data_IF_341717375424
#
_entry.id   IF_341717375424
#
_cell.length_a   1.000
_cell.length_b   1.000
_cell.length_c   1.000
_cell.angle_alpha   90.00
_cell.angle_beta   90.00
_cell.angle_gamma   90.00
#
_symmetry.space_group_name_H-M   'P 1'
#
loop_
_entity.id
_entity.type
_entity.pdbx_description
1 polymer ?
#
# COMPACT_ATOMS: atom_id res chain seq x y z
N UNK A 1 37.01 -18.53 -12.61
CA UNK A 1 36.25 -18.95 -13.35
C UNK A 1 35.75 -19.94 -13.05
N UNK A 2 34.04 -19.48 -13.15
CA UNK A 2 32.79 -20.16 -12.73
C UNK A 2 31.80 -20.53 -14.18
N UNK A 3 31.86 -21.96 -13.97
CA UNK A 3 31.17 -22.60 -15.05
C UNK A 3 29.98 -22.14 -15.09
N UNK A 4 29.19 -21.95 -16.55
CA UNK A 4 27.91 -21.41 -16.88
C UNK A 4 27.09 -22.47 -16.73
N UNK A 5 26.21 -22.85 -16.72
CA UNK A 5 24.96 -24.05 -16.46
C UNK A 5 24.25 -23.74 -17.65
N UNK A 6 24.32 -24.54 -18.91
CA UNK A 6 23.15 -23.89 -20.09
C UNK A 6 22.06 -24.75 -19.76
N UNK A 7 20.89 -23.70 -20.11
CA UNK A 7 19.52 -24.17 -19.41
C UNK A 7 18.71 -25.35 -19.95
N UNK A 8 19.80 -25.79 -21.65
CA UNK A 8 19.07 -27.18 -22.23
C UNK A 8 19.11 -28.34 -21.47
N UNK A 9 20.34 -28.54 -20.00
CA UNK A 9 20.45 -29.80 -19.54
C UNK A 9 19.07 -30.00 -18.14
N UNK A 10 18.84 -28.87 -17.89
CA UNK A 10 17.66 -29.17 -16.66
C UNK A 10 16.29 -30.10 -17.15
N UNK A 11 15.83 -29.96 -18.08
CA UNK A 11 14.65 -30.33 -18.94
C UNK A 11 14.77 -31.67 -18.97
N UNK A 12 15.35 -32.71 -19.06
CA UNK A 12 15.72 -33.88 -19.06
C UNK A 12 16.19 -35.02 -18.55
N UNK A 13 15.31 -34.82 -16.87
CA UNK A 13 15.52 -35.47 -16.03
C UNK A 13 14.59 -35.62 -14.99
N UNK A 14 13.35 -35.01 -15.67
CA UNK A 14 11.93 -35.36 -14.58
C UNK A 14 11.00 -36.51 -15.97
N UNK A 15 11.23 -37.51 -15.66
CA UNK A 15 10.59 -38.30 -16.38
C UNK A 15 11.18 -40.17 -16.42
N UNK A 16 11.00 -40.44 -14.99
CA UNK A 16 10.61 -42.05 -14.92
C UNK A 16 11.40 -42.64 -13.80
N UNK A 17 10.17 -43.03 -12.93
CA UNK A 17 10.19 -44.04 -11.88
C UNK A 17 8.08 -44.05 -11.97
N UNK A 18 7.98 -44.96 -12.83
CA UNK A 18 6.64 -45.65 -12.31
C UNK A 18 6.54 -46.94 -11.75
N UNK A 19 5.11 -47.55 -11.45
CA UNK A 19 5.63 -48.47 -10.50
C UNK A 19 4.53 -48.96 -9.73
N UNK A 20 2.68 -49.39 -9.84
CA UNK A 20 2.19 -50.49 -9.84
C UNK A 20 2.59 -50.70 -8.25
N UNK A 21 1.54 -51.32 -7.82
CA UNK A 21 0.29 -52.36 -6.95
C UNK A 21 -0.62 -51.97 -6.75
N UNK A 22 -1.28 -52.73 -6.96
CA UNK A 22 -3.07 -52.93 -6.52
C UNK A 22 -3.40 -54.01 -5.51
N UNK A 23 -4.47 -54.35 -4.95
CA UNK A 23 -5.35 -54.47 -3.79
C UNK A 23 -6.00 -54.25 -2.89
N UNK A 24 -7.03 -54.16 -2.31
CA UNK A 24 -8.13 -55.06 -2.80
C UNK A 24 -8.95 -55.26 -1.87
N UNK A 25 -10.27 -55.04 -1.21
CA UNK A 25 -10.87 -55.47 -0.70
C UNK A 25 -12.47 -54.43 0.25
N UNK A 26 -13.74 -54.28 -0.37
CA UNK A 26 -14.66 -54.79 -0.34
C UNK A 26 -15.86 -54.27 0.99
N UNK A 27 -16.45 -53.64 0.24
CA UNK A 27 -18.24 -53.87 0.78
C UNK A 27 -18.12 -53.01 2.28
N UNK A 28 -19.22 -52.28 2.38
CA UNK A 28 -20.69 -52.67 2.82
C UNK A 28 -21.24 -51.03 2.45
N UNK A 29 -22.36 -51.80 1.86
CA UNK A 29 -23.56 -49.97 1.45
C UNK A 29 -24.53 -49.74 2.67
N UNK A 30 -24.92 -48.53 3.17
CA UNK A 30 -26.01 -48.01 3.46
C UNK A 30 -26.25 -47.17 2.69
N UNK A 31 -27.39 -47.07 2.13
CA UNK A 31 -28.12 -46.60 1.39
C UNK A 31 -29.47 -45.60 1.89
N UNK A 32 -29.26 -44.19 2.50
CA UNK A 32 -29.97 -43.14 2.64
C UNK A 32 -30.29 -42.00 2.00
N UNK A 33 -31.34 -42.10 0.71
CA UNK A 33 -32.42 -41.14 0.22
C UNK A 33 -32.05 -39.93 1.09
N UNK A 34 -31.73 -38.59 0.55
CA UNK A 34 -32.96 -37.23 0.46
C UNK A 34 -31.55 -36.60 -0.62
N UNK A 35 -32.78 -35.90 -1.18
CA UNK A 35 -31.84 -35.04 -2.55
C UNK A 35 -31.22 -33.68 -1.62
N UNK A 36 -30.58 -33.04 -2.67
CA UNK A 36 -29.64 -32.02 -2.15
C UNK A 36 -28.60 -31.82 -3.07
N UNK A 37 -28.96 -30.56 -4.19
CA UNK A 37 -28.36 -29.73 -5.26
C UNK A 37 -26.27 -29.81 -4.32
N UNK A 38 -25.59 -30.91 -5.23
CA UNK A 38 -24.14 -30.38 -4.92
C UNK A 38 -24.05 -29.30 -5.56
N UNK A 39 -23.86 -27.83 -4.82
CA UNK A 39 -23.25 -27.15 -5.51
C UNK A 39 -21.80 -27.21 -5.55
N UNK A 40 -20.79 -27.27 -6.04
CA UNK A 40 -18.94 -26.95 -5.85
C UNK A 40 -18.75 -25.66 -6.01
N UNK A 41 -19.25 -24.96 -5.00
CA UNK A 41 -18.40 -23.78 -4.92
C UNK A 41 -17.73 -23.64 -3.48
N UNK A 42 -16.40 -23.37 -3.26
CA UNK A 42 -15.37 -23.66 -1.80
C UNK A 42 -16.15 -21.94 -1.13
N UNK A 43 -17.15 -21.86 -0.50
CA UNK A 43 -17.63 -21.10 0.25
C UNK A 43 -16.96 -20.73 1.16
N UNK A 44 -16.01 -19.81 1.99
CA UNK A 44 -15.94 -19.56 3.08
C UNK A 44 -17.26 -18.78 3.88
N UNK A 45 -17.51 -19.57 5.29
CA UNK A 45 -18.61 -19.80 5.87
C UNK A 45 -18.69 -18.32 6.37
N UNK A 46 -19.97 -17.61 5.76
CA UNK A 46 -20.17 -16.16 6.85
C UNK A 46 -20.23 -16.05 8.02
N UNK A 47 -19.21 -15.50 8.56
CA UNK A 47 -19.55 -15.10 10.14
C UNK A 47 -20.59 -14.53 10.66
N UNK A 48 -21.72 -14.96 11.60
CA UNK A 48 -22.96 -15.00 12.08
C UNK A 48 -23.23 -13.62 12.17
N UNK A 49 -23.97 -13.02 11.44
CA UNK A 49 -24.41 -11.84 11.71
C UNK A 49 -24.12 -10.39 10.94
N UNK A 50 -23.09 -10.38 9.83
CA UNK A 50 -23.02 -9.37 9.15
C UNK A 50 -23.07 -9.60 8.03
N UNK A 51 -24.10 -8.86 7.50
CA UNK A 51 -24.80 -8.29 6.04
C UNK A 51 -23.24 -8.16 5.30
N UNK A 52 -23.38 -9.04 4.47
CA UNK A 52 -22.36 -9.18 3.16
C UNK A 52 -22.17 -7.35 2.90
N UNK A 53 -21.01 -6.82 2.43
CA UNK A 53 -21.22 -5.78 1.68
C UNK A 53 -21.09 -6.14 0.60
N UNK A 54 -21.87 -5.46 -0.47
CA UNK A 54 -22.17 -5.61 -1.84
C UNK A 54 -21.04 -5.54 -2.66
N UNK A 55 -20.37 -5.62 -4.20
CA UNK A 55 -19.75 -6.56 -4.73
C UNK A 55 -19.85 -6.46 -6.42
N UNK A 56 -21.28 -5.57 -6.70
CA UNK A 56 -21.51 -5.35 -7.70
C UNK A 56 -21.15 -4.51 -8.89
N UNK A 57 -19.98 -3.71 -8.44
CA UNK A 57 -19.24 -2.88 -8.75
C UNK A 57 -18.07 -3.29 -9.14
N UNK A 58 -17.78 -4.39 -9.01
CA UNK A 58 -16.62 -5.16 -9.66
C UNK A 58 -16.22 -5.60 -10.61
N UNK A 59 -15.38 -4.85 -11.42
CA UNK A 59 -14.97 -5.18 -13.34
C UNK A 59 -14.85 -6.84 -13.37
N UNK A 60 -14.32 -7.12 -12.47
CA UNK A 60 -14.43 -8.91 -12.81
C UNK A 60 -15.02 -9.88 -11.19
N UNK A 61 -15.81 -10.13 -11.55
CA UNK A 61 -16.73 -11.03 -10.27
C UNK A 61 -16.07 -11.48 -9.38
N UNK A 62 -15.85 -11.64 -8.28
CA UNK A 62 -15.07 -12.14 -7.28
C UNK A 62 -13.95 -11.52 -6.88
N UNK A 63 -13.22 -10.55 -7.80
CA UNK A 63 -11.66 -10.15 -7.54
C UNK A 63 -11.70 -8.79 -7.21
N UNK A 64 -11.59 -8.19 -6.24
CA UNK A 64 -11.69 -6.87 -5.99
C UNK A 64 -9.64 -6.44 -6.31
N UNK A 65 -9.66 -5.58 -7.66
CA UNK A 65 -8.18 -5.27 -8.24
C UNK A 65 -8.05 -3.64 -7.98
N UNK A 66 -7.08 -3.52 -7.59
CA UNK A 66 -6.52 -1.96 -7.07
C UNK A 66 -5.06 -2.00 -7.50
N UNK A 67 -4.61 -0.40 -8.04
CA UNK A 67 -3.35 -0.54 -8.78
C UNK A 67 -3.21 -0.22 -7.77
N UNK A 68 -1.37 0.28 -7.47
CA UNK A 68 -0.01 -0.06 -6.58
C UNK A 68 1.20 0.08 -7.26
N UNK A 69 1.97 1.05 -6.86
CA UNK A 69 3.52 0.31 -6.94
C UNK A 69 3.91 -0.39 -5.47
N UNK A 70 4.51 -1.96 -6.04
CA UNK A 70 5.38 -2.93 -5.18
C UNK A 70 7.15 -1.82 -5.01
N UNK A 71 7.24 -1.89 -6.45
CA UNK A 71 8.96 -1.33 -5.74
C UNK A 71 9.16 -0.18 -5.47
N UNK A 72 9.55 -0.06 -4.62
CA UNK A 72 9.81 0.98 -3.63
C UNK A 72 8.77 1.49 -2.56
N UNK A 73 7.58 0.36 -2.76
CA UNK A 73 6.54 0.69 -2.26
C UNK A 73 6.04 0.69 -0.76
N UNK A 74 7.71 0.60 0.10
CA UNK A 74 7.20 0.57 1.45
C UNK A 74 6.98 1.88 2.04
N UNK A 75 5.90 1.64 3.31
CA UNK A 75 5.37 0.69 4.05
C UNK A 75 4.10 0.37 3.67
N UNK A 76 3.40 0.86 2.50
CA UNK A 76 1.98 0.78 1.89
C UNK A 76 1.86 -0.34 0.83
N UNK A 77 2.15 -0.97 0.34
CA UNK A 77 2.84 -2.65 -0.41
C UNK A 77 3.90 -2.83 -1.02
N UNK A 78 4.49 -3.42 -0.83
CA UNK A 78 6.21 -4.70 -1.20
C UNK A 78 6.38 -5.41 -1.00
N UNK A 79 7.03 -6.46 -1.95
CA UNK A 79 7.41 -7.24 -1.19
C UNK A 79 8.53 -7.63 -0.25
N UNK A 80 7.77 -8.89 0.49
CA UNK A 80 8.24 -9.24 2.00
C UNK A 80 9.34 -9.56 1.76
N UNK A 81 10.76 -8.54 3.11
CA UNK A 81 11.84 -9.22 3.05
C UNK A 81 12.47 -10.31 2.96
N UNK A 82 11.53 -10.84 3.74
CA UNK A 82 12.00 -12.16 3.86
C UNK A 82 11.53 -13.57 3.11
N UNK A 83 10.25 -13.32 2.22
CA UNK A 83 9.95 -13.92 1.41
C UNK A 83 9.26 -13.12 -0.10
N UNK A 84 9.91 -12.62 -1.09
CA UNK A 84 9.75 -12.08 -2.31
C UNK A 84 8.52 -12.30 -3.23
N UNK A 85 8.25 -13.27 -2.89
CA UNK A 85 7.27 -13.73 -3.79
C UNK A 85 6.04 -13.41 -2.98
N UNK A 86 5.61 -12.36 -1.91
CA UNK A 86 4.63 -12.46 -1.07
C UNK A 86 4.69 -10.97 -1.41
N UNK A 87 3.19 -9.93 -0.90
CA UNK A 87 3.53 -8.88 -0.70
C UNK A 87 3.18 -8.66 0.56
N UNK A 88 3.28 -7.47 1.41
CA UNK A 88 3.38 -7.16 3.03
C UNK A 88 2.92 -5.35 2.74
N UNK A 89 2.30 -4.91 3.42
CA UNK A 89 2.15 -3.78 3.51
C UNK A 89 0.49 -3.21 4.33
N UNK A 90 0.75 -1.60 5.04
CA UNK A 90 -0.53 -1.20 5.54
C UNK A 90 -1.11 -1.15 4.58
N UNK A 91 -1.45 -0.98 3.62
CA UNK A 91 -2.25 -1.02 2.41
C UNK A 91 -2.79 -2.03 1.84
N UNK A 92 -1.87 -3.24 1.46
CA UNK A 92 -2.26 -4.62 1.36
C UNK A 92 -2.63 -5.32 2.22
N UNK A 93 -2.64 -5.18 3.39
CA UNK A 93 -3.49 -5.55 4.89
C UNK A 93 -5.07 -5.11 4.31
N UNK A 94 -4.74 -3.86 4.27
CA UNK A 94 -6.16 -2.88 4.22
C UNK A 94 -7.39 -3.57 2.90
N UNK A 95 -6.53 -4.01 1.82
CA UNK A 95 -7.45 -4.55 0.94
C UNK A 95 -7.33 -5.49 0.57
N UNK A 96 -7.01 -6.51 1.92
CA UNK A 96 -7.07 -8.09 1.94
C UNK A 96 -8.57 -7.84 3.16
N UNK A 97 -8.52 -6.99 3.98
CA UNK A 97 -9.61 -6.96 5.24
C UNK A 97 -10.61 -6.04 4.70
N UNK A 98 -10.96 -5.55 3.20
CA UNK A 98 -11.90 -5.28 2.15
C UNK A 98 -12.73 -6.19 2.10
N UNK A 99 -11.51 -6.46 1.44
CA UNK A 99 -12.10 -7.60 0.24
C UNK A 99 -12.78 -9.10 1.07
N UNK A 100 -12.48 -9.50 2.28
CA UNK A 100 -12.96 -10.64 3.01
C UNK A 100 -14.32 -9.97 3.57
N UNK A 101 -14.52 -8.61 3.74
CA UNK A 101 -15.78 -8.22 4.11
C UNK A 101 -16.64 -8.19 2.84
N UNK A 102 -16.16 -8.11 1.91
CA UNK A 102 -16.95 -7.92 0.33
C UNK A 102 -17.22 -9.37 0.37
N UNK A 103 -16.40 -10.31 0.30
CA UNK A 103 -16.63 -11.87 0.16
C UNK A 103 -15.95 -12.22 -1.29
N UNK A 104 -15.36 -11.57 -1.43
CA UNK A 104 -14.17 -11.65 -2.35
C UNK A 104 -12.23 -11.32 -2.60
N UNK A 105 -12.19 -12.39 -3.36
CA UNK A 105 -10.34 -11.65 -3.18
C UNK A 105 -9.70 -10.18 -3.62
N UNK A 106 -9.00 -10.13 -2.72
CA UNK A 106 -7.61 -8.71 -3.35
C UNK A 106 -6.88 -9.45 -4.07
N UNK A 107 -6.77 -8.51 -4.93
CA UNK A 107 -5.26 -8.72 -5.88
C UNK A 107 -4.79 -7.13 -6.21
N UNK A 108 -3.87 -7.23 -5.59
CA UNK A 108 -2.81 -5.71 -6.08
C UNK A 108 -2.34 -5.81 -7.61
N UNK A 109 -2.72 -4.94 -8.72
CA UNK A 109 -2.23 -4.40 -9.86
C UNK A 109 -1.48 -3.52 -9.84
N UNK A 110 0.28 -3.90 -10.11
CA UNK A 110 1.53 -3.65 -10.58
C UNK A 110 1.07 -2.47 -11.58
N UNK A 111 1.92 -1.50 -10.88
CA UNK A 111 1.83 0.08 -11.98
C UNK A 111 2.36 0.76 -11.10
N UNK A 112 3.55 1.80 -12.26
CA UNK A 112 4.23 2.78 -11.96
C UNK A 112 3.68 4.02 -11.09
N UNK A 113 3.34 4.41 -9.82
CA UNK A 113 3.10 5.41 -9.68
C UNK A 113 2.65 6.70 -10.02
N UNK A 114 3.88 7.37 -10.92
CA UNK A 114 3.66 8.71 -12.27
C UNK A 114 2.47 7.86 -13.38
N UNK A 115 2.56 6.82 -13.66
CA UNK A 115 1.34 6.31 -14.74
C UNK A 115 0.13 5.75 -13.93
N UNK A 116 -0.02 5.99 -12.65
CA UNK A 116 -1.43 5.50 -11.89
C UNK A 116 -2.72 5.67 -12.38
N UNK A 117 -2.78 7.32 -12.41
CA UNK A 117 -4.22 8.14 -12.54
C UNK A 117 -4.65 7.32 -14.15
N UNK A 118 -3.71 7.71 -14.63
CA UNK A 118 -3.59 6.90 -16.63
C UNK A 118 -4.06 5.34 -16.52
N UNK A 119 -3.83 4.57 -15.92
CA UNK A 119 -3.87 3.21 -15.71
C UNK A 119 -5.63 2.78 -14.99
N UNK A 120 -6.08 3.83 -13.96
CA UNK A 120 -6.80 4.05 -13.47
C UNK A 120 -8.23 4.68 -14.61
N UNK A 121 -8.04 5.49 -14.82
CA UNK A 121 -8.80 6.01 -16.58
C UNK A 121 -9.06 5.10 -17.20
N UNK A 122 -7.89 4.28 -17.49
CA UNK A 122 -8.25 3.32 -18.36
C UNK A 122 -8.72 2.17 -18.33
N UNK A 123 -9.31 1.92 -17.15
CA UNK A 123 -9.87 1.17 -15.75
C UNK A 123 -9.26 -0.38 -15.86
N UNK A 124 -7.61 0.10 -15.80
CA UNK A 124 -7.01 -1.83 -15.80
C UNK A 124 -7.65 -2.15 -14.31
N UNK A 125 -7.61 -1.43 -13.31
CA UNK A 125 -8.39 -2.03 -12.02
C UNK A 125 -9.56 -1.31 -11.79
N UNK A 126 -10.18 -1.60 -10.37
CA UNK A 126 -11.07 -1.04 -9.97
C UNK A 126 -11.12 0.14 -9.35
N UNK A 127 -10.17 0.36 -8.75
CA UNK A 127 -9.57 1.45 -7.45
C UNK A 127 -8.13 1.74 -7.54
N UNK A 128 -7.93 2.56 -6.98
CA UNK A 128 -6.08 2.44 -6.80
C UNK A 128 -6.27 3.40 -5.43
N UNK A 129 -4.96 2.51 -4.73
CA UNK A 129 -5.23 2.65 -3.12
C UNK A 129 -3.35 2.71 -2.91
N UNK A 130 -2.94 3.60 -2.97
CA UNK A 130 -1.26 3.68 -3.11
C UNK A 130 -0.82 5.21 -2.15
N UNK A 131 -1.43 5.34 -0.82
CA UNK A 131 -0.76 6.78 -0.44
C UNK A 131 -1.69 7.74 -1.32
N UNK A 132 -2.67 7.34 -1.84
CA UNK A 132 -3.90 8.74 -2.80
C UNK A 132 -4.67 9.46 -2.24
N UNK A 133 -4.05 10.82 -2.56
CA UNK A 133 -4.47 12.50 -2.56
C UNK A 133 -5.54 12.60 -3.10
N UNK A 134 -6.50 13.25 -2.62
CA UNK A 134 -7.45 13.87 -2.94
C UNK A 134 -6.96 15.37 -3.96
N UNK A 135 -6.89 15.31 -4.66
CA UNK A 135 -6.08 16.97 -5.64
C UNK A 135 -7.04 17.73 -6.04
N UNK A 136 -7.25 19.11 -6.47
CA UNK A 136 -8.18 19.43 -7.54
C UNK A 136 -8.56 18.85 -8.95
N UNK A 137 -7.38 18.74 -9.49
CA UNK A 137 -7.26 18.08 -10.80
C UNK A 137 -7.40 16.31 -10.71
N UNK A 138 -7.38 15.81 -9.69
CA UNK A 138 -7.90 14.31 -9.94
C UNK A 138 -9.38 14.49 -9.58
N UNK A 139 -10.40 15.39 -8.84
CA UNK A 139 -11.28 15.30 -8.20
C UNK A 139 -12.48 15.93 -9.44
N UNK A 140 -11.50 16.12 -10.99
CA UNK A 140 -12.25 16.73 -12.17
C UNK A 140 -12.70 15.14 -12.54
N UNK A 141 -11.27 14.23 -12.77
CA UNK A 141 -12.04 12.68 -13.26
C UNK A 141 -11.76 11.68 -12.54
N UNK A 142 -11.66 11.87 -10.93
CA UNK A 142 -11.50 10.45 -9.99
C UNK A 142 -13.12 10.58 -9.03
N UNK A 143 -13.56 9.54 -8.37
CA UNK A 143 -14.55 9.74 -6.95
C UNK A 143 -13.27 8.93 -6.27
N UNK A 144 -13.62 9.66 -4.71
CA UNK A 144 -12.85 9.38 -3.67
C UNK A 144 -13.86 8.72 -2.54
N UNK A 145 -13.37 8.11 -1.87
CA UNK A 145 -13.78 6.90 -0.89
C UNK A 145 -13.67 7.92 0.31
N UNK A 146 -14.43 7.61 1.47
CA UNK A 146 -13.63 8.55 2.59
C UNK A 146 -12.41 8.30 3.16
N UNK A 147 -11.31 9.21 3.48
CA UNK A 147 -10.29 8.93 4.17
C UNK A 147 -10.12 7.61 4.68
N UNK A 148 -9.19 6.92 4.93
CA UNK A 148 -9.02 5.47 5.15
C UNK A 148 -7.32 5.78 6.33
N UNK A 149 -6.28 6.76 5.98
CA UNK A 149 -5.19 7.21 6.50
C UNK A 149 -4.85 8.77 6.45
N UNK A 150 -4.62 9.63 7.77
CA UNK A 150 -4.65 10.72 7.96
C UNK A 150 -2.51 10.81 8.43
N UNK A 151 -2.13 11.55 6.95
CA UNK A 151 -0.52 11.94 7.28
C UNK A 151 0.08 13.04 7.29
N UNK A 152 1.25 13.53 7.79
CA UNK A 152 2.13 14.68 7.32
C UNK A 152 2.98 15.01 6.63
N UNK A 153 3.74 15.76 6.37
CA UNK A 153 4.98 15.78 5.41
C UNK A 153 5.89 16.01 6.55
N UNK A 154 7.20 15.10 6.46
CA UNK A 154 8.50 14.90 6.84
C UNK A 154 9.33 15.08 6.54
N UNK A 155 10.53 16.60 7.25
CA UNK A 155 11.46 16.66 7.13
C UNK A 155 12.62 15.55 7.51
N UNK A 156 13.13 15.12 6.36
CA UNK A 156 14.98 13.94 7.16
C UNK A 156 15.80 15.10 6.73
N UNK A 157 17.01 14.76 7.35
CA UNK A 157 18.33 15.37 7.86
C UNK A 157 19.40 14.45 7.60
N UNK A 158 20.69 15.03 7.37
CA UNK A 158 21.67 13.75 8.13
C UNK A 158 21.72 14.36 9.96
N UNK A 159 21.86 13.01 10.03
CA UNK A 159 22.56 12.77 11.41
C UNK A 159 23.38 13.81 11.50
N UNK A 160 24.54 13.85 11.17
CA UNK A 160 25.98 14.71 11.26
C UNK A 160 25.72 16.62 11.04
N UNK A 161 24.65 16.36 10.10
CA UNK A 161 24.38 18.08 9.42
C UNK A 161 24.31 18.42 10.87
N UNK A 162 25.14 19.44 11.26
CA UNK A 162 25.58 20.46 12.39
C UNK A 162 24.63 22.10 11.97
N UNK A 163 23.75 22.04 10.69
CA UNK A 163 22.90 23.30 10.61
C UNK A 163 21.56 22.67 11.23
N UNK A 164 21.41 21.57 11.69
CA UNK A 164 20.32 21.28 12.00
C UNK A 164 20.39 20.76 13.50
N UNK A 165 21.61 20.99 14.42
CA UNK A 165 21.98 20.78 15.68
C UNK A 165 21.47 20.96 16.58
N UNK A 166 20.41 20.33 17.47
CA UNK A 166 19.56 20.14 18.30
C UNK A 166 17.24 20.62 17.81
N UNK A 167 17.71 20.40 16.14
CA UNK A 167 16.33 19.98 16.16
C UNK A 167 16.02 18.38 16.36
N UNK A 168 15.21 18.21 16.69
CA UNK A 168 14.21 17.31 17.04
C UNK A 168 13.14 16.76 16.38
N UNK A 169 12.30 15.96 16.22
CA UNK A 169 10.91 15.55 15.35
C UNK A 169 9.84 16.11 16.41
N UNK A 170 10.26 17.45 17.43
CA UNK A 170 9.18 17.97 17.99
C UNK A 170 9.26 19.41 17.82
N UNK A 171 10.11 19.89 17.23
CA UNK A 171 10.94 21.03 16.48
C UNK A 171 9.49 21.35 15.92
N UNK A 172 9.11 23.21 15.74
CA UNK A 172 8.46 23.31 14.90
C UNK A 172 9.59 24.01 13.77
N UNK A 173 9.03 23.16 12.75
CA UNK A 173 9.71 23.58 11.50
C UNK A 173 8.62 23.28 9.87
N UNK A 174 9.29 24.26 9.57
CA UNK A 174 8.18 24.47 7.87
C UNK A 174 9.12 24.50 6.95
N UNK A 175 8.44 24.69 5.83
CA UNK A 175 9.07 25.25 4.44
C UNK A 175 10.56 26.36 4.39
N UNK A 176 10.05 27.13 5.05
CA UNK A 176 10.51 28.47 5.70
C UNK A 176 12.38 27.84 5.78
N UNK A 177 12.06 26.63 6.98
CA UNK A 177 13.24 26.39 7.67
C UNK A 177 14.35 25.25 6.22
N UNK A 178 13.70 24.75 5.26
CA UNK A 178 14.31 24.87 3.82
C UNK A 178 15.04 25.41 3.12
N UNK A 179 14.51 27.10 3.12
CA UNK A 179 15.18 27.96 2.18
C UNK A 179 16.64 27.75 1.95
N UNK A 180 17.09 27.74 0.89
CA UNK A 180 18.45 28.36 0.33
C UNK A 180 19.45 26.81 0.04
N UNK A 181 18.41 25.00 0.68
CA UNK A 181 18.85 24.07 0.38
C UNK A 181 18.38 23.47 -0.98
N UNK A 182 19.23 22.19 -0.91
CA UNK A 182 18.70 21.01 -2.23
C UNK A 182 17.99 19.95 -1.23
N UNK A 183 16.72 19.98 -1.40
CA UNK A 183 15.61 19.12 -1.26
C UNK A 183 15.11 18.12 -1.94
N UNK A 184 15.38 17.01 -1.82
CA UNK A 184 15.23 15.44 -2.63
C UNK A 184 13.71 15.02 -2.36
N UNK A 185 12.28 14.80 -2.94
CA UNK A 185 10.99 14.06 -3.05
C UNK A 185 11.47 13.20 -4.10
N UNK A 186 10.06 12.44 -4.10
CA UNK A 186 9.50 11.69 -5.06
C UNK A 186 8.91 12.47 -6.56
N UNK A 187 9.07 12.24 -7.81
CA UNK A 187 8.10 12.73 -8.53
C UNK A 187 6.86 12.95 -8.17
N UNK A 188 5.87 13.16 -8.63
CA UNK A 188 4.44 13.23 -8.70
C UNK A 188 4.00 12.94 -7.26
N UNK A 189 5.16 13.33 -5.97
CA UNK A 189 4.29 13.15 -4.68
C UNK A 189 3.93 14.42 -4.57
N UNK A 190 3.22 14.68 -3.50
CA UNK A 190 2.58 16.06 -2.95
C UNK A 190 3.59 16.64 -2.53
N UNK A 191 4.76 16.35 -1.82
CA UNK A 191 6.10 16.79 -1.09
C UNK A 191 6.57 17.78 -2.87
N UNK A 192 6.20 17.12 -3.62
CA UNK A 192 6.65 17.71 -4.82
C UNK A 192 6.18 19.33 -4.89
N UNK A 193 5.01 19.38 -4.88
CA UNK A 193 3.62 20.48 -4.96
C UNK A 193 4.21 21.74 -4.16
N UNK A 194 4.19 20.90 -2.66
CA UNK A 194 4.51 21.42 -1.75
C UNK A 194 6.42 22.38 -1.73
N UNK A 195 7.16 21.86 -1.63
CA UNK A 195 8.06 22.41 -1.99
C UNK A 195 8.38 23.68 -3.34
N UNK A 196 7.56 23.37 -4.36
CA UNK A 196 7.62 24.29 -5.36
C UNK A 196 6.67 25.37 -5.06
N UNK A 197 6.28 25.86 -3.64
CA UNK A 197 5.77 27.07 -3.35
C UNK A 197 6.28 27.92 -3.21
N UNK A 198 7.59 27.72 -2.83
CA UNK A 198 8.64 28.46 -2.48
C UNK A 198 10.16 28.28 -3.13
N UNK A 199 9.97 28.87 -3.78
CA UNK A 199 11.82 29.43 -4.83
C UNK A 199 12.81 29.72 -4.58
N UNK A 200 12.89 29.63 -3.36
CA UNK A 200 14.42 29.59 -2.66
C UNK A 200 14.94 28.34 -2.29
N UNK A 201 14.03 27.51 -2.06
CA UNK A 201 14.12 25.86 -2.25
C UNK A 201 14.60 25.36 -3.82
N UNK A 202 15.63 24.85 -3.96
CA UNK A 202 15.58 23.83 -4.99
C UNK A 202 15.55 22.01 -4.96
N UNK A 203 14.42 22.10 -5.77
CA UNK A 203 13.61 20.54 -5.59
C UNK A 203 14.36 19.61 -6.68
N UNK A 204 14.63 18.50 -5.99
CA UNK A 204 15.73 17.35 -6.68
C UNK A 204 14.34 16.46 -6.47
N UNK A 205 13.87 16.01 -7.82
CA UNK A 205 12.77 14.89 -7.98
C UNK A 205 13.57 13.14 -8.10
N UNK A 206 12.45 12.39 -7.87
CA UNK A 206 13.29 11.31 -7.74
C UNK A 206 12.21 9.91 -8.27
N UNK A 207 12.53 8.97 -9.19
CA UNK A 207 11.29 8.40 -9.37
C UNK A 207 12.31 7.12 -10.25
N UNK A 208 11.88 5.81 -10.10
CA UNK A 208 11.36 5.10 -9.30
C UNK A 208 12.35 5.15 -7.62
N UNK A 209 13.30 6.08 -7.76
CA UNK A 209 14.29 5.79 -6.23
C UNK A 209 13.76 6.58 -5.25
N UNK A 210 13.86 6.50 -3.97
CA UNK A 210 13.85 7.31 -3.18
C UNK A 210 15.16 8.19 -2.55
N UNK A 211 14.86 9.14 -2.07
CA UNK A 211 16.32 10.39 -2.04
C UNK A 211 16.96 10.26 -0.80
N UNK A 212 16.75 9.23 -0.12
CA UNK A 212 17.77 8.78 0.94
C UNK A 212 18.95 8.70 1.06
N UNK A 213 19.42 7.65 -0.08
CA UNK A 213 20.51 7.28 -0.22
C UNK A 213 21.65 8.72 -0.77
N UNK A 214 20.84 9.45 -1.74
CA UNK A 214 21.56 10.87 -2.18
C UNK A 214 21.66 12.13 -1.01
N UNK A 215 20.43 11.69 0.01
CA UNK A 215 20.79 12.37 0.91
C UNK A 215 22.26 12.06 2.31
N UNK A 216 22.18 10.84 2.21
CA UNK A 216 23.54 9.99 3.18
C UNK A 216 24.80 9.97 2.48
N UNK A 217 24.46 10.06 1.13
CA UNK A 217 25.93 10.51 0.21
C UNK A 217 26.04 12.37 0.10
N UNK A 218 25.56 13.15 0.47
CA UNK A 218 25.28 14.49 0.52
C UNK A 218 25.55 15.37 -0.78
N UNK A 219 24.81 14.60 -1.21
CA UNK A 219 24.09 14.93 -2.90
C UNK A 219 23.20 16.16 -2.87
N UNK A 220 22.35 16.18 -1.29
CA UNK A 220 21.12 16.76 -1.19
C UNK A 220 21.39 17.12 0.16
N UNK A 221 20.86 18.32 0.39
CA UNK A 221 21.10 18.72 2.22
C UNK A 221 19.91 18.24 3.03
N UNK A 222 18.19 18.23 2.47
CA UNK A 222 17.20 17.51 2.53
C UNK A 222 16.46 16.83 2.09
N UNK A 223 15.27 16.21 2.60
CA UNK A 223 14.13 15.43 2.44
C UNK A 223 13.07 15.74 2.59
N UNK A 224 11.93 16.24 1.97
CA UNK A 224 10.86 16.38 2.40
C UNK A 224 9.74 15.36 2.03
N UNK A 225 9.21 14.21 2.75
CA UNK A 225 8.38 13.34 2.29
C UNK A 225 7.28 12.92 3.13
N UNK A 226 6.54 12.37 2.63
CA UNK A 226 5.49 11.68 3.59
C UNK A 226 5.65 10.63 5.04
N UNK A 227 5.20 10.83 6.21
CA UNK A 227 5.56 10.43 7.79
C UNK A 227 5.34 8.84 7.51
N UNK A 228 4.69 8.12 7.05
CA UNK A 228 4.84 6.69 7.00
C UNK A 228 6.13 6.30 6.11
N UNK A 229 6.83 7.22 4.69
CA UNK A 229 7.47 6.37 4.52
C UNK A 229 9.35 6.79 5.24
N UNK A 230 9.01 7.73 5.87
CA UNK A 230 10.08 8.14 6.98
C UNK A 230 10.25 7.43 8.26
N UNK A 231 8.85 6.96 8.92
CA UNK A 231 9.19 5.82 9.66
C UNK A 231 9.60 4.61 9.43
N UNK A 232 9.12 4.25 8.18
CA UNK A 232 9.70 3.32 7.65
C UNK A 232 11.16 2.75 7.33
N UNK A 233 11.24 4.01 6.37
CA UNK A 233 12.96 3.46 5.76
C UNK A 233 13.78 4.41 6.83
N UNK A 234 13.80 5.31 7.49
CA UNK A 234 14.71 6.36 7.91
C UNK A 234 14.76 5.65 9.86
N UNK A 235 13.05 5.54 10.86
CA UNK A 235 13.04 5.12 11.65
C UNK A 235 13.40 3.79 12.34
N UNK A 236 12.91 2.99 11.31
CA UNK A 236 13.14 1.80 11.08
C UNK A 236 11.81 1.14 11.73
N UNK A 237 10.49 1.59 11.98
CA UNK A 237 9.05 1.27 12.36
C UNK A 237 8.88 0.77 11.18
N UNK A 238 7.81 -0.64 11.98
CA UNK A 238 7.23 -1.27 11.10
C UNK A 238 7.80 -2.85 11.13
N UNK A 239 7.59 -3.84 10.36
CA UNK A 239 8.02 -5.47 9.87
C UNK A 239 8.89 -5.45 8.95
N UNK A 240 10.10 -5.51 9.02
CA UNK A 240 10.94 -5.92 8.63
C UNK A 240 12.31 -4.36 7.72
N UNK A 241 11.37 -3.44 8.86
CA UNK A 241 12.39 -1.83 8.95
C UNK A 241 13.58 -2.16 9.16
N UNK A 242 14.44 -0.98 8.91
CA UNK A 242 15.69 -0.83 9.12
C UNK A 242 15.87 0.55 9.85
N UNK A 243 16.10 1.05 11.20
CA UNK A 243 16.33 2.43 10.95
C UNK A 243 18.32 2.74 10.14
N UNK A 244 18.07 3.69 9.58
CA UNK A 244 19.31 4.56 8.71
C UNK A 244 19.84 5.11 10.20
N UNK A 245 20.74 4.90 10.56
CA UNK A 245 21.59 5.46 11.68
C UNK A 245 22.41 6.59 11.13
N UNK A 246 22.41 7.21 9.66
CA UNK A 246 23.24 8.28 8.44
C UNK A 246 22.17 9.30 8.69
N UNK A 247 20.37 9.00 8.72
CA UNK A 247 19.57 9.91 8.98
C UNK A 247 19.11 10.29 9.74
N UNK A 248 18.26 11.35 10.65
CA UNK A 248 17.26 11.40 11.32
C UNK A 248 16.24 12.21 10.68
N UNK A 249 15.17 12.05 11.18
CA UNK A 249 13.90 13.21 11.13
C UNK A 249 13.79 14.21 12.09
N UNK A 250 13.17 15.15 11.28
CA UNK A 250 13.25 16.84 12.42
C UNK A 250 11.89 17.24 12.10
N UNK A 251 11.29 18.11 12.87
CA UNK A 251 10.13 18.60 13.17
C UNK A 251 8.99 18.02 12.91
N UNK A 252 7.96 18.85 13.79
CA UNK A 252 6.39 17.84 13.77
C UNK A 252 6.39 17.82 12.09
N UNK A 253 5.64 16.61 11.97
CA UNK A 253 4.95 16.58 10.69
C UNK A 253 4.06 17.70 10.14
N UNK A 254 3.82 18.51 9.24
CA UNK A 254 3.36 19.18 8.94
C UNK A 254 2.75 19.06 7.44
N UNK A 255 1.76 19.74 7.13
CA UNK A 255 0.99 19.67 5.48
C UNK A 255 -0.11 18.33 5.76
N UNK A 256 -0.47 18.56 7.01
CA UNK A 256 -1.59 17.51 7.02
C UNK A 256 -2.71 17.58 5.83
N UNK A 257 -2.61 16.08 5.37
CA UNK A 257 -3.58 15.52 4.22
C UNK A 257 -3.91 14.17 4.91
N UNK A 258 -4.89 13.47 3.82
CA UNK A 258 -5.77 12.43 3.88
C UNK A 258 -5.22 11.50 2.93
N UNK A 259 -5.18 10.26 2.86
CA UNK A 259 -5.13 9.24 1.66
C UNK A 259 -6.45 8.78 1.72
N UNK A 260 -6.83 8.37 0.51
CA UNK A 260 -8.23 7.96 0.45
C UNK A 260 -8.17 7.02 -1.03
N UNK A 261 -9.23 5.80 -1.36
CA UNK A 261 -9.09 4.90 -2.18
C UNK A 261 -9.89 5.77 -3.69
N UNK A 262 -9.03 5.85 -4.63
CA UNK A 262 -9.58 6.61 -5.94
C UNK A 262 -10.16 6.22 -7.08
N UNK A 263 -11.48 6.03 -7.64
CA UNK A 263 -11.99 5.63 -8.63
C UNK A 263 -11.85 6.19 -9.87
N UNK A 264 -12.16 5.49 -11.11
CA UNK A 264 -12.62 6.43 -12.35
C UNK A 264 -14.09 6.68 -12.61
N UNK A 265 -14.39 8.17 -12.42
CA UNK A 265 -15.59 8.40 -11.94
C UNK A 265 -16.09 8.68 -13.40
N UNK A 266 -15.85 8.07 -14.47
CA UNK A 266 -16.50 7.81 -15.70
C UNK A 266 -16.88 6.13 -16.08
N UNK A 267 -16.27 5.83 -14.94
CA UNK A 267 -17.27 4.00 -15.03
C UNK A 267 -18.34 3.78 -14.22
N UNK A 268 -19.30 3.68 -14.72
CA UNK A 268 -20.68 3.67 -14.00
C UNK A 268 -20.38 2.46 -13.01
N UNK A 269 -19.37 1.33 -13.27
CA UNK A 269 -18.98 0.32 -12.10
C UNK A 269 -18.65 1.14 -10.92
N UNK A 270 -17.92 1.89 -11.03
CA UNK A 270 -17.12 2.83 -9.98
C UNK A 270 -17.87 3.49 -9.38
N UNK A 271 -19.22 4.00 -9.62
CA UNK A 271 -20.34 4.65 -8.87
C UNK A 271 -20.91 3.48 -7.81
N UNK A 272 -20.99 2.74 -8.60
CA UNK A 272 -21.39 1.09 -7.40
C UNK A 272 -20.19 0.90 -6.14
N UNK A 273 -19.26 0.39 -6.68
CA UNK A 273 -17.98 0.12 -6.30
C UNK A 273 -17.48 1.17 -5.22
N UNK A 274 -17.44 2.33 -5.76
CA UNK A 274 -17.54 3.34 -4.45
C UNK A 274 -17.95 3.62 -2.91
N UNK A 275 -19.43 3.44 -2.93
CA UNK A 275 -19.97 3.35 -1.90
C UNK A 275 -19.91 1.85 -1.18
N UNK A 276 -20.01 1.01 -1.73
CA UNK A 276 -18.92 -0.35 -1.06
C UNK A 276 -17.98 -0.71 -0.56
N UNK A 277 -17.41 0.39 -0.98
CA UNK A 277 -15.81 0.31 -0.41
C UNK A 277 -16.18 1.19 0.70
N UNK A 278 -16.78 1.98 0.89
CA UNK A 278 -16.84 3.06 1.90
C UNK A 278 -17.57 2.33 2.87
N UNK A 279 -18.33 1.17 3.31
CA UNK A 279 -19.23 0.91 3.48
C UNK A 279 -17.94 -0.32 4.76
N UNK A 280 -17.35 -0.88 3.63
CA UNK A 280 -15.94 -1.66 4.15
C UNK A 280 -15.17 -0.90 4.96
N UNK A 281 -15.00 0.80 4.65
CA UNK A 281 -13.88 1.24 5.52
C UNK A 281 -14.60 1.58 6.74
N UNK A 282 -16.03 2.09 6.28
CA UNK A 282 -16.79 2.25 7.77
C UNK A 282 -16.94 0.88 8.96
N UNK A 283 -16.52 -0.25 8.09
CA UNK A 283 -16.73 -1.40 9.61
C UNK A 283 -15.06 -1.38 9.79
N UNK A 284 -13.99 -1.50 9.15
CA UNK A 284 -13.28 -1.53 9.49
C UNK A 284 -12.32 -0.20 10.73
N UNK A 285 -13.47 0.96 10.34
CA UNK A 285 -12.65 2.03 11.23
C UNK A 285 -13.34 1.70 12.71
N UNK A 286 -14.87 1.23 12.61
CA UNK A 286 -15.51 0.71 14.50
C UNK A 286 -14.73 -0.45 15.18
N UNK A 287 -14.30 -1.47 14.04
CA UNK A 287 -14.09 -2.98 14.71
C UNK A 287 -12.98 -2.65 15.36
N UNK A 288 -12.14 -1.58 14.96
CA UNK A 288 -10.62 -1.59 15.56
C UNK A 288 -9.62 -2.10 14.28
N UNK A 289 -10.51 -2.44 13.03
CA UNK A 289 -8.78 -3.62 12.60
C UNK A 289 -8.12 -2.47 11.93
N UNK A 290 -8.51 -1.21 10.94
CA UNK A 290 -7.23 0.01 10.88
C UNK A 290 -6.60 0.10 12.30
N UNK A 291 -6.68 0.80 13.01
CA UNK A 291 -6.48 0.80 14.38
C UNK A 291 -5.27 -0.29 14.69
N UNK A 292 -5.62 -1.51 14.17
CA UNK A 292 -4.85 -2.58 14.35
C UNK A 292 -3.45 -3.24 13.35
N UNK A 293 -4.01 -2.65 12.46
CA UNK A 293 -3.35 -2.43 10.92
C UNK A 293 -2.14 -0.85 11.44
N UNK A 294 -2.38 0.11 11.98
CA UNK A 294 -2.48 0.95 11.95
C UNK A 294 -0.41 1.05 13.12
N UNK A 295 -1.08 -0.09 14.23
CA UNK A 295 -0.09 0.01 15.35
C UNK A 295 0.78 -1.08 15.17
N UNK A 296 0.69 -2.31 14.17
CA UNK A 296 1.71 -3.32 13.59
C UNK A 296 2.24 -2.41 12.94
N UNK A 297 2.36 -1.62 11.90
CA UNK A 297 2.85 -0.69 11.31
C UNK A 297 3.40 0.54 11.88
N UNK A 298 3.61 0.71 12.97
CA UNK A 298 3.98 1.46 13.62
C UNK A 298 3.78 3.27 13.48
N UNK A 299 2.14 3.54 12.52
CA UNK A 299 1.63 4.54 12.14
C UNK A 299 0.59 5.08 12.69
N UNK A 300 0.41 4.73 14.16
CA UNK A 300 -1.20 4.59 14.68
C UNK A 300 -0.54 6.15 15.35
N UNK A 301 -1.41 6.89 15.19
CA UNK A 301 -1.14 8.45 16.67
C UNK A 301 -2.92 8.87 16.10
N UNK A 302 -2.57 10.09 17.40
CA UNK A 302 -4.21 10.42 17.83
C UNK A 302 -4.46 11.38 16.46
N UNK A 303 -3.96 11.71 15.41
CA UNK A 303 -4.92 12.46 14.41
C UNK A 303 -5.76 11.18 13.42
N UNK A 304 -5.60 9.89 13.64
CA UNK A 304 -6.53 8.71 13.36
C UNK A 304 -7.67 8.91 13.76
N UNK A 305 -7.93 9.41 15.18
CA UNK A 305 -9.17 9.45 15.22
C UNK A 305 -10.21 10.63 15.08
N UNK A 306 -9.29 11.82 14.44
CA UNK A 306 -9.93 12.75 13.56
C UNK A 306 -10.96 12.56 12.59
N UNK A 307 -10.40 11.50 11.68
CA UNK A 307 -10.90 10.58 10.13
C UNK A 307 -12.19 9.44 11.06
N UNK A 308 -12.04 9.25 12.29
CA UNK A 308 -13.41 8.32 12.92
C UNK A 308 -12.86 6.97 13.06
N UNK A 309 -11.11 6.35 13.34
CA UNK A 309 -10.65 5.23 13.22
C UNK A 309 -10.94 5.12 15.08
N UNK A 310 -11.25 4.17 15.54
CA UNK A 310 -11.60 4.06 16.58
C UNK A 310 -10.14 3.03 17.38
#
# INVERSE_FOLDING_TARGET
MVPQIDRRTFLKRVGQAGGLVVAGGALESFLAACGGNVSTGGGTTPTPGVTPIGNAGLKTPGLLQWGATSDGGAPYVFPDPSNPNQLVGFEYEIGQAMAKLMGVVSKQIENDYGQMEQALLANKFDMVMNGWEKTPDREKTELFSQAYYRYGQQIVVRADDTRFAGKTNSSDLGLTDLEGLTVGTGASYKAADILGEDKKITTKLYDPDLPFNDLAAHRIDAVLIDGPIVAYYVLGAGPGAKANPALKAIGKPFRTDDYFIGFNKANPNAQILQPEIDQALAVLKKDGTLKTIYMKWSMWNDQQAEIGIM
#
